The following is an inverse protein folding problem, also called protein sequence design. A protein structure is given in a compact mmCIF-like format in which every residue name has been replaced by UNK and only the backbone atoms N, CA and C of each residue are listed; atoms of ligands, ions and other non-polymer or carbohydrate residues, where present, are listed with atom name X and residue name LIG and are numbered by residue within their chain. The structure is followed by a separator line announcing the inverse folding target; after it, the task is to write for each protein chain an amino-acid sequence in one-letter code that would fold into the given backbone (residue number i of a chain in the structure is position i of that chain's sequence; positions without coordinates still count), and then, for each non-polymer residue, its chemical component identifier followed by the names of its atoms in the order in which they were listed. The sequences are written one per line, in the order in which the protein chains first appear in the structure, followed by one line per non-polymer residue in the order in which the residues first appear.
data_IF_282522999650
#
_entry.id   IF_282522999650
#
_cell.length_a   1.000
_cell.length_b   1.000
_cell.length_c   1.000
_cell.angle_alpha   90.00
_cell.angle_beta   90.00
_cell.angle_gamma   90.00
#
_symmetry.space_group_name_H-M   'P 1'
#
loop_
_entity.id
_entity.type
_entity.pdbx_description
1 polymer ?
#
# COMPACT_ATOMS: atom_id res chain seq x y z
N UNK A 1 -8.06 -15.01 -29.63
CA UNK A 1 -8.51 -14.46 -28.21
C UNK A 1 -7.69 -14.96 -27.28
N UNK A 2 -6.64 -13.70 -26.83
CA UNK A 2 -5.41 -13.98 -26.47
C UNK A 2 -5.97 -14.40 -24.71
N UNK A 3 -5.73 -15.38 -24.39
CA UNK A 3 -5.71 -15.63 -23.45
C UNK A 3 -4.65 -14.36 -21.99
N UNK A 4 -5.64 -13.94 -21.04
CA UNK A 4 -4.91 -13.17 -20.02
C UNK A 4 -3.84 -13.86 -19.35
N UNK A 5 -2.50 -13.70 -19.28
CA UNK A 5 -1.55 -14.45 -18.98
C UNK A 5 -2.45 -14.38 -17.71
N UNK A 6 -2.14 -15.71 -16.72
CA UNK A 6 -2.25 -16.00 -15.82
C UNK A 6 -1.50 -15.12 -13.88
N UNK A 7 -2.45 -14.29 -13.57
CA UNK A 7 -1.72 -13.53 -12.73
C UNK A 7 -1.36 -13.84 -11.61
N UNK A 8 -0.02 -14.11 -11.86
CA UNK A 8 1.19 -14.24 -10.40
C UNK A 8 0.76 -13.68 -9.14
N UNK A 9 0.02 -14.78 -8.65
CA UNK A 9 -0.58 -14.63 -6.93
C UNK A 9 0.53 -14.32 -6.57
N UNK A 10 0.66 -12.55 -5.36
CA UNK A 10 1.33 -11.85 -5.27
C UNK A 10 0.90 -12.36 -3.80
N UNK A 11 1.95 -14.16 -4.01
CA UNK A 11 1.95 -14.43 -2.31
C UNK A 11 2.97 -13.64 -1.34
N UNK A 12 2.12 -13.24 -0.14
CA UNK A 12 3.04 -12.70 1.05
C UNK A 12 3.95 -14.09 1.28
N UNK A 13 5.19 -13.62 1.06
CA UNK A 13 6.01 -14.78 1.73
C UNK A 13 5.82 -15.04 3.38
N UNK A 14 5.77 -16.36 3.21
CA UNK A 14 5.19 -16.84 5.24
C UNK A 14 5.97 -15.86 5.84
N UNK A 15 5.93 -15.60 6.93
CA UNK A 15 6.17 -15.28 7.88
C UNK A 15 6.96 -16.58 8.61
N UNK A 16 8.20 -17.19 7.73
CA UNK A 16 8.96 -18.38 8.37
C UNK A 16 9.62 -17.89 9.61
N UNK A 17 9.07 -18.59 10.92
CA UNK A 17 9.37 -18.25 12.04
C UNK A 17 10.95 -19.27 12.41
N UNK A 18 11.21 -20.19 11.32
CA UNK A 18 12.76 -20.94 11.66
C UNK A 18 13.33 -20.30 10.74
N UNK A 19 13.33 -18.99 9.89
CA UNK A 19 14.60 -17.95 8.70
C UNK A 19 14.98 -17.84 10.09
N UNK A 20 16.63 -17.73 10.16
CA UNK A 20 17.46 -17.64 10.63
C UNK A 20 17.48 -15.63 11.04
N UNK A 21 17.07 -14.91 12.36
CA UNK A 21 17.19 -13.86 12.53
C UNK A 21 18.67 -13.52 11.07
N UNK A 22 17.97 -12.03 10.71
CA UNK A 22 19.34 -11.67 9.83
C UNK A 22 20.47 -10.87 10.60
N UNK A 23 21.57 -10.49 10.58
CA UNK A 23 22.37 -9.67 11.17
C UNK A 23 22.14 -8.08 10.75
N UNK A 24 21.77 -7.74 11.85
CA UNK A 24 21.32 -6.44 12.39
C UNK A 24 22.43 -5.40 12.45
N UNK A 25 23.68 -6.18 12.60
CA UNK A 25 24.77 -5.42 12.69
C UNK A 25 24.56 -4.52 14.22
N UNK A 26 25.61 -4.62 14.94
CA UNK A 26 26.03 -3.81 16.31
C UNK A 26 26.58 -2.32 16.04
N UNK A 27 26.49 -1.71 14.86
CA UNK A 27 26.79 -0.37 14.73
C UNK A 27 25.66 0.54 14.91
N UNK A 28 25.97 1.88 15.38
CA UNK A 28 25.31 2.95 15.36
C UNK A 28 25.23 3.13 14.10
N UNK A 29 23.61 3.25 14.00
CA UNK A 29 22.71 3.98 12.94
C UNK A 29 22.91 5.26 12.92
N UNK A 30 23.53 5.89 11.70
CA UNK A 30 24.04 7.39 11.69
C UNK A 30 22.45 8.08 11.90
N UNK A 31 22.40 9.19 11.96
CA UNK A 31 21.74 10.04 12.20
C UNK A 31 20.81 10.41 10.78
N UNK A 32 22.08 10.68 10.07
CA UNK A 32 21.07 11.17 8.78
C UNK A 32 20.03 9.69 8.00
N UNK A 33 20.33 8.96 8.42
CA UNK A 33 18.62 8.27 7.81
C UNK A 33 17.52 9.28 8.66
N UNK A 34 17.47 9.86 9.15
CA UNK A 34 16.15 10.53 9.66
C UNK A 34 15.52 11.86 9.22
N UNK A 35 16.58 12.16 8.33
CA UNK A 35 16.80 13.40 8.35
C UNK A 35 17.01 13.90 6.51
N UNK A 36 17.88 12.98 5.73
CA UNK A 36 18.59 13.00 4.20
C UNK A 36 17.61 12.57 3.61
N UNK A 37 17.18 13.59 2.31
CA UNK A 37 16.85 13.37 1.42
C UNK A 37 16.92 11.78 0.94
N UNK A 38 18.56 11.79 0.77
CA UNK A 38 19.00 10.88 -0.12
C UNK A 38 18.67 9.38 0.45
N UNK A 39 18.38 9.37 1.69
CA UNK A 39 17.83 8.04 2.52
C UNK A 39 15.97 7.78 2.19
N UNK A 40 15.60 8.94 2.34
CA UNK A 40 13.95 9.00 1.79
C UNK A 40 14.01 8.27 0.68
N UNK A 41 14.64 9.08 -0.50
CA UNK A 41 14.30 8.61 -2.01
C UNK A 41 14.95 6.80 -1.74
N UNK A 42 15.63 7.08 -1.77
CA UNK A 42 16.17 5.24 -1.02
C UNK A 42 14.86 4.46 -0.40
N UNK A 43 14.62 4.80 0.80
CA UNK A 43 13.39 3.73 1.11
C UNK A 43 12.20 3.88 0.74
N UNK A 44 11.99 5.15 0.26
CA UNK A 44 10.92 4.85 -1.07
C UNK A 44 10.65 3.95 -1.89
N UNK A 45 11.74 3.71 -2.74
CA UNK A 45 12.32 2.50 -4.01
C UNK A 45 12.34 1.13 -3.70
N UNK A 46 12.84 0.64 -1.92
CA UNK A 46 13.52 -0.20 -1.78
C UNK A 46 12.57 -0.50 -0.79
N UNK A 47 11.65 -0.04 0.29
CA UNK A 47 11.06 -0.08 1.32
C UNK A 47 9.43 -0.10 0.50
N UNK A 48 9.29 1.04 0.93
CA UNK A 48 8.10 1.81 1.02
C UNK A 48 6.63 1.22 0.04
N UNK A 49 7.72 1.12 -1.57
CA UNK A 49 6.68 0.57 -2.63
C UNK A 49 7.30 -0.89 -2.55
N UNK A 50 7.29 -1.94 -2.00
CA UNK A 50 8.27 -3.04 -1.99
C UNK A 50 7.47 -4.11 -0.66
N UNK A 51 7.02 -3.42 -0.22
CA UNK A 51 6.17 -4.30 1.38
C UNK A 51 4.66 -4.03 1.48
N UNK A 52 4.64 -4.92 2.43
CA UNK A 52 2.77 -4.64 2.46
C UNK A 52 2.87 -3.59 3.63
N UNK A 53 1.77 -2.71 3.63
CA UNK A 53 1.41 -1.37 4.15
C UNK A 53 0.14 -1.75 4.75
N UNK A 54 0.14 -1.29 6.11
CA UNK A 54 -1.26 -1.19 6.75
C UNK A 54 -2.17 0.31 6.21
N UNK A 55 -3.44 -0.21 5.48
CA UNK A 55 -4.21 0.89 4.76
C UNK A 55 -5.18 1.04 6.09
N UNK A 56 -6.17 0.38 6.03
CA UNK A 56 -7.29 0.41 7.08
C UNK A 56 -7.89 -0.96 7.44
N UNK A 57 -9.05 -0.89 8.38
CA UNK A 57 -8.99 -2.29 9.19
C UNK A 57 -10.55 -2.64 8.13
N UNK A 58 -11.07 -3.75 8.28
CA UNK A 58 -12.06 -4.01 7.63
C UNK A 58 -13.69 -3.80 7.99
N UNK A 59 -13.79 -3.07 9.33
CA UNK A 59 -14.68 -2.33 10.03
C UNK A 59 -14.27 -1.26 9.37
N UNK A 60 -13.26 -0.19 8.84
CA UNK A 60 -13.79 0.89 8.29
C UNK A 60 -14.42 0.82 6.51
N UNK A 61 -14.96 -0.16 6.61
CA UNK A 61 -15.86 -0.30 5.45
C UNK A 61 -16.81 -1.47 5.59
N UNK A 62 -17.31 -1.05 6.97
CA UNK A 62 -18.67 -2.44 7.17
C UNK A 62 -19.72 -2.67 5.67
N UNK A 63 -20.15 -1.68 5.00
CA UNK A 63 -20.99 -2.24 4.05
C UNK A 63 -20.92 -1.81 2.36
N UNK A 64 -20.54 -2.75 1.40
CA UNK A 64 -20.86 -2.84 0.08
C UNK A 64 -21.37 -1.28 -0.31
N UNK A 65 -20.24 -0.37 -0.74
CA UNK A 65 -20.07 0.99 -1.47
C UNK A 65 -19.50 1.78 -0.76
N UNK A 66 -19.15 1.69 0.62
CA UNK A 66 -18.00 2.08 1.75
C UNK A 66 -16.83 2.30 0.96
N UNK A 67 -16.12 3.30 1.37
CA UNK A 67 -14.71 3.98 0.56
C UNK A 67 -13.80 4.57 1.42
N UNK A 68 -12.14 4.41 1.25
CA UNK A 68 -11.47 4.56 2.47
C UNK A 68 -10.48 5.02 1.52
N UNK A 69 -9.88 6.88 1.89
CA UNK A 69 -8.64 7.09 0.79
C UNK A 69 -7.84 6.98 2.05
N UNK A 70 -6.29 6.56 1.40
CA UNK A 70 -5.17 6.26 1.98
C UNK A 70 -3.95 7.10 1.47
N UNK A 71 -3.10 7.80 2.45
CA UNK A 71 -1.76 8.22 1.69
C UNK A 71 -0.48 7.47 1.99
N UNK A 72 0.15 6.91 1.14
CA UNK A 72 1.47 6.58 1.55
C UNK A 72 2.26 7.69 0.60
N UNK A 73 3.55 8.72 1.30
CA UNK A 73 3.67 9.54 0.99
C UNK A 73 3.86 10.71 -0.21
N UNK A 74 3.78 9.81 -1.20
CA UNK A 74 2.91 10.92 -2.58
C UNK A 74 2.15 10.26 -3.32
N UNK A 75 1.42 9.15 -2.78
CA UNK A 75 0.82 8.01 -3.65
C UNK A 75 -0.59 8.28 -2.84
N UNK A 76 -1.57 8.17 -3.36
CA UNK A 76 -3.13 8.31 -2.82
C UNK A 76 -3.70 6.99 -3.71
N UNK A 77 -4.51 5.85 -2.18
CA UNK A 77 -5.18 5.25 -2.72
C UNK A 77 -6.41 5.55 -2.39
N UNK A 78 -7.50 4.54 -2.68
CA UNK A 78 -8.74 4.39 -2.92
C UNK A 78 -8.80 2.75 -2.54
N UNK A 79 -9.49 2.77 -1.09
CA UNK A 79 -10.38 1.47 -0.96
C UNK A 79 -11.52 1.54 -0.75
N UNK A 80 -12.40 0.38 -1.45
CA UNK A 80 -13.98 0.65 -2.20
C UNK A 80 -14.11 -1.33 -1.60
N UNK A 81 -15.18 -1.24 -0.70
CA UNK A 81 -16.05 -2.78 -0.75
C UNK A 81 -16.77 -2.80 -1.74
N UNK A 82 -16.76 -3.60 -2.79
CA UNK A 82 -17.41 -4.15 -3.49
C UNK A 82 -18.89 -4.79 -3.02
N UNK A 83 -20.12 -4.66 -4.20
CA UNK A 83 -21.17 -5.60 -3.52
C UNK A 83 -21.03 -7.19 -3.46
N UNK A 84 -20.10 -7.71 -4.01
CA UNK A 84 -19.20 -8.96 -3.17
C UNK A 84 -18.89 -9.09 -2.36
N UNK A 85 -18.60 -7.94 -1.47
CA UNK A 85 -18.09 -8.09 0.04
C UNK A 85 -16.64 -8.21 -0.09
N UNK A 86 -16.37 -7.93 -1.14
CA UNK A 86 -14.42 -7.74 -1.12
C UNK A 86 -14.55 -6.56 -1.32
N UNK A 87 -12.77 -6.27 -0.42
CA UNK A 87 -12.52 -4.95 -0.58
C UNK A 87 -11.25 -5.36 -2.03
N UNK A 88 -11.07 -4.06 -2.10
CA UNK A 88 -10.04 -3.98 -3.84
C UNK A 88 -9.15 -2.53 -3.28
N UNK A 89 -8.21 -2.24 -3.26
CA UNK A 89 -7.80 -0.99 -3.62
C UNK A 89 -7.36 -0.37 -4.89
N UNK A 90 -7.04 0.91 -5.22
CA UNK A 90 -6.41 1.25 -6.54
C UNK A 90 -5.88 2.58 -6.11
N UNK A 91 -5.16 3.36 -7.45
CA UNK A 91 -4.84 4.74 -7.06
C UNK A 91 -5.90 5.57 -7.32
N UNK A 92 -5.80 7.07 -6.08
CA UNK A 92 -6.50 7.34 -6.33
C UNK A 92 -6.28 8.29 -7.42
N UNK A 93 -5.98 8.40 -8.90
CA UNK A 93 -6.20 9.00 -9.96
C UNK A 93 -6.70 9.06 -10.90
N UNK A 94 -7.24 9.62 -11.26
CA UNK A 94 -7.98 9.73 -12.83
C UNK A 94 -7.29 9.66 -13.75
N UNK A 95 -7.42 8.42 -14.82
CA UNK A 95 -6.32 7.94 -15.89
C UNK A 95 -6.86 9.05 -16.93
N UNK A 96 -7.44 9.43 -16.90
CA UNK A 96 -7.60 10.45 -18.04
C UNK A 96 -6.71 12.17 -18.09
N UNK A 97 -7.01 12.65 -16.75
CA UNK A 97 -5.71 13.76 -16.07
C UNK A 97 -5.62 14.13 -15.19
N UNK A 98 -5.60 12.65 -14.75
CA UNK A 98 -4.35 12.67 -13.38
C UNK A 98 -5.01 13.42 -11.92
N UNK A 99 -6.27 14.12 -12.15
CA UNK A 99 -7.33 14.02 -10.77
C UNK A 99 -7.56 13.18 -9.51
N UNK A 100 -7.82 13.46 -8.47
CA UNK A 100 -7.87 12.85 -7.23
C UNK A 100 -9.43 12.56 -7.58
N UNK A 101 -9.73 10.86 -7.28
CA UNK A 101 -10.79 10.40 -7.93
C UNK A 101 -12.13 11.05 -6.18
N UNK A 102 -11.33 10.62 -4.91
CA UNK A 102 -11.90 11.07 -3.82
C UNK A 102 -11.00 11.88 -3.21
N UNK A 103 -11.21 13.31 -2.75
CA UNK A 103 -11.22 14.58 -1.82
C UNK A 103 -10.92 14.53 -0.30
N UNK A 104 -12.24 13.29 -0.18
CA UNK A 104 -12.33 13.16 1.12
C UNK A 104 -11.95 11.82 2.28
N UNK A 105 -11.49 11.18 3.13
CA UNK A 105 -10.94 10.74 3.39
C UNK A 105 -12.12 9.33 3.93
N UNK A 106 -13.29 9.82 4.21
CA UNK A 106 -14.16 9.17 4.31
C UNK A 106 -15.62 9.31 3.32
N UNK A 107 -16.34 8.70 2.16
CA UNK A 107 -17.08 8.95 1.91
C UNK A 107 -17.95 8.22 2.47
N UNK A 108 -19.30 8.13 2.66
CA UNK A 108 -20.80 7.83 2.82
C UNK A 108 -20.90 8.10 1.39
N UNK A 109 -21.31 6.62 0.91
CA UNK A 109 -21.78 6.50 -0.54
C UNK A 109 -23.52 7.49 -0.27
#
# INVERSE_FOLDING_TARGET
MATKPEEAVRHTPPVDAAAPLPDLGSERISGERFHSREWMDLEWTRMWRRVWNMACRESDLPEPGDTFTYTLGKESFVFVRGHDRRIRGFYNVCQHRGNQLMLNGEGCG
#
